data_IF_093738284223
#
_entry.id   IF_093738284223
#
_cell.length_a   1.000
_cell.length_b   1.000
_cell.length_c   1.000
_cell.angle_alpha   90.00
_cell.angle_beta   90.00
_cell.angle_gamma   90.00
#
_symmetry.space_group_name_H-M   'P 1'
#
loop_
_entity.id
_entity.type
_entity.pdbx_description
1 polymer ?
#
# COMPACT_ATOMS: atom_id res chain seq x y z
N UNK A 1 -10.60 -21.32 97.63
CA UNK A 1 -9.62 -22.86 96.31
C UNK A 1 -10.59 -22.27 95.16
N UNK A 2 -9.65 -21.22 94.84
CA UNK A 2 -8.54 -21.05 93.60
C UNK A 2 -9.01 -22.63 92.76
N UNK A 3 -9.19 -22.68 91.41
CA UNK A 3 -8.77 -22.73 90.20
C UNK A 3 -9.18 -21.81 89.08
N UNK A 4 -8.51 -20.79 88.44
CA UNK A 4 -7.60 -20.31 87.74
C UNK A 4 -8.04 -20.66 86.11
N UNK A 5 -9.03 -20.27 85.28
CA UNK A 5 -8.75 -20.51 84.00
C UNK A 5 -7.53 -21.11 83.26
N UNK A 6 -7.29 -21.62 82.14
CA UNK A 6 -5.75 -22.02 81.81
C UNK A 6 -6.59 -21.77 80.53
N UNK A 7 -6.97 -21.17 79.99
CA UNK A 7 -7.29 -20.86 78.18
C UNK A 7 -6.16 -20.60 77.66
N UNK A 8 -5.70 -22.61 76.92
CA UNK A 8 -4.74 -22.81 75.86
C UNK A 8 -4.78 -21.69 74.65
N UNK A 9 -4.00 -20.81 74.62
CA UNK A 9 -3.97 -20.11 73.27
C UNK A 9 -3.11 -21.18 72.76
N UNK A 10 -3.73 -21.78 71.49
CA UNK A 10 -3.17 -22.76 70.57
C UNK A 10 -3.15 -21.34 69.23
N UNK A 11 -1.66 -20.94 69.60
CA UNK A 11 -0.70 -19.76 68.69
C UNK A 11 -0.77 -20.98 67.63
N UNK A 12 -1.69 -20.99 66.64
CA UNK A 12 -1.40 -21.60 65.30
C UNK A 12 -0.02 -20.96 64.78
N UNK A 13 0.93 -21.77 64.79
CA UNK A 13 2.11 -21.79 64.16
C UNK A 13 1.94 -21.94 62.73
N UNK A 14 1.30 -21.62 61.99
CA UNK A 14 1.45 -21.19 60.62
C UNK A 14 2.78 -21.22 59.85
N UNK A 15 3.60 -22.41 59.87
CA UNK A 15 5.00 -22.67 58.74
C UNK A 15 5.12 -21.95 57.95
N UNK A 16 3.96 -21.40 57.40
CA UNK A 16 4.15 -21.15 55.69
C UNK A 16 5.03 -19.48 55.72
N UNK A 17 6.35 -19.49 55.20
CA UNK A 17 6.90 -18.97 55.05
C UNK A 17 7.98 -18.40 56.03
N UNK A 18 8.80 -18.85 56.73
CA UNK A 18 10.04 -17.95 57.10
C UNK A 18 10.74 -17.66 55.71
N UNK A 19 10.35 -16.48 55.08
CA UNK A 19 11.30 -16.07 53.71
C UNK A 19 12.82 -15.89 54.68
N UNK A 20 13.58 -16.00 54.25
CA UNK A 20 15.37 -16.54 54.93
C UNK A 20 15.39 -14.32 54.63
N UNK A 21 15.13 -13.58 55.87
CA UNK A 21 15.50 -12.19 56.12
C UNK A 21 16.59 -11.67 54.76
N UNK A 22 17.20 -12.52 54.22
CA UNK A 22 18.30 -12.05 53.34
C UNK A 22 18.08 -13.01 52.05
N UNK A 23 17.24 -13.47 51.82
CA UNK A 23 16.77 -14.18 50.24
C UNK A 23 16.53 -12.11 49.51
N UNK A 24 16.89 -12.77 48.16
CA UNK A 24 16.85 -11.88 47.26
C UNK A 24 15.64 -12.23 46.48
N UNK A 25 14.59 -11.51 45.66
CA UNK A 25 13.71 -11.66 44.58
C UNK A 25 14.12 -11.94 43.38
N UNK A 26 13.82 -12.26 42.39
CA UNK A 26 13.99 -12.08 40.81
C UNK A 26 13.97 -11.20 40.44
N UNK A 27 15.04 -10.69 39.49
CA UNK A 27 15.59 -9.20 38.77
C UNK A 27 14.49 -9.71 37.68
N UNK A 28 14.11 -8.16 36.92
CA UNK A 28 13.50 -7.67 35.98
C UNK A 28 14.60 -7.60 35.10
N UNK A 29 15.36 -8.04 33.69
CA UNK A 29 16.53 -7.00 33.40
C UNK A 29 16.26 -6.78 31.91
N UNK A 30 16.24 -5.59 31.78
CA UNK A 30 15.85 -4.99 30.05
C UNK A 30 16.74 -5.89 29.28
N UNK A 31 16.37 -5.90 28.25
CA UNK A 31 17.04 -7.05 27.28
C UNK A 31 18.16 -7.77 27.53
N UNK A 32 17.51 -8.58 28.54
CA UNK A 32 18.68 -9.42 29.12
C UNK A 32 17.94 -10.56 30.06
N UNK A 33 18.35 -11.92 29.70
CA UNK A 33 17.88 -12.82 30.21
C UNK A 33 18.86 -13.76 31.15
N UNK A 34 18.30 -14.64 32.08
CA UNK A 34 19.17 -15.33 33.01
C UNK A 34 18.01 -16.72 33.70
N UNK A 35 18.79 -17.81 33.89
CA UNK A 35 18.28 -18.90 34.76
C UNK A 35 17.77 -18.56 35.73
N UNK A 36 16.10 -18.11 36.22
CA UNK A 36 15.68 -18.01 37.14
C UNK A 36 15.18 -18.91 38.02
N UNK A 37 15.51 -19.00 39.75
CA UNK A 37 15.24 -19.77 40.72
C UNK A 37 13.74 -20.70 40.59
N UNK A 38 13.52 -21.85 40.68
CA UNK A 38 12.00 -22.30 40.62
C UNK A 38 11.61 -22.24 41.47
N UNK A 39 12.10 -21.82 43.10
CA UNK A 39 11.66 -21.70 43.87
C UNK A 39 11.12 -20.02 44.09
N UNK A 40 11.61 -19.02 43.10
CA UNK A 40 10.42 -17.76 43.82
C UNK A 40 11.65 -16.77 43.98
N UNK A 41 12.96 -17.20 44.76
CA UNK A 41 14.03 -16.29 45.69
C UNK A 41 15.28 -17.11 45.37
N UNK A 42 16.15 -16.12 45.84
CA UNK A 42 17.41 -16.65 46.06
C UNK A 42 18.20 -16.55 47.42
N UNK A 43 19.60 -17.15 47.91
CA UNK A 43 19.39 -17.45 49.25
C UNK A 43 20.94 -16.26 49.27
N UNK A 44 20.99 -16.41 50.02
CA UNK A 44 22.46 -15.27 50.49
C UNK A 44 23.21 -16.26 49.91
N UNK A 45 24.33 -15.29 49.25
CA UNK A 45 25.55 -16.03 47.95
C UNK A 45 25.12 -16.47 47.03
N UNK A 46 24.08 -16.60 46.93
CA UNK A 46 23.43 -17.10 45.40
C UNK A 46 24.20 -16.01 44.37
N UNK A 47 24.47 -16.80 43.14
CA UNK A 47 24.57 -15.76 42.30
C UNK A 47 24.13 -16.15 40.59
N UNK A 48 23.36 -15.30 39.98
CA UNK A 48 23.15 -15.16 38.68
C UNK A 48 24.08 -14.66 38.01
N UNK A 49 23.92 -15.51 36.73
CA UNK A 49 25.00 -15.09 35.01
C UNK A 49 23.77 -14.57 33.78
N UNK A 50 23.63 -13.14 33.98
CA UNK A 50 22.91 -12.93 32.67
C UNK A 50 23.55 -13.00 31.17
N UNK A 51 22.71 -13.25 30.70
CA UNK A 51 23.05 -12.96 28.94
C UNK A 51 21.72 -12.14 28.44
N UNK A 52 22.70 -10.97 27.73
CA UNK A 52 21.83 -10.27 26.99
C UNK A 52 21.41 -10.70 25.88
N UNK A 53 20.27 -10.05 25.54
CA UNK A 53 19.71 -10.64 24.21
C UNK A 53 20.58 -10.23 22.67
N UNK A 54 19.90 -10.86 21.80
CA UNK A 54 20.31 -10.46 20.17
C UNK A 54 20.49 -8.53 20.11
N UNK A 55 21.90 -8.51 19.86
CA UNK A 55 21.99 -7.52 19.55
C UNK A 55 22.45 -6.08 20.57
N UNK A 56 22.56 -6.87 21.98
CA UNK A 56 22.85 -6.04 23.03
C UNK A 56 23.96 -6.80 23.75
N UNK A 57 25.04 -5.87 24.61
CA UNK A 57 26.08 -6.78 24.89
C UNK A 57 26.43 -5.67 26.60
N UNK A 58 27.32 -6.31 27.33
CA UNK A 58 27.74 -5.95 28.69
C UNK A 58 28.45 -4.46 29.13
N UNK A 59 28.37 -3.72 29.20
CA UNK A 59 29.12 -2.80 29.41
C UNK A 59 30.73 -2.85 30.18
N UNK A 60 30.17 -3.68 31.02
CA UNK A 60 31.40 -4.08 32.28
C UNK A 60 31.28 -5.79 31.66
N UNK A 61 32.63 -6.19 32.47
CA UNK A 61 32.78 -7.38 31.97
C UNK A 61 32.07 -8.79 33.16
N UNK A 62 31.79 -7.82 34.12
CA UNK A 62 30.54 -8.56 35.59
C UNK A 62 29.24 -8.93 34.86
N UNK A 63 29.06 -9.84 34.48
CA UNK A 63 27.99 -10.14 33.92
C UNK A 63 26.65 -10.86 35.18
N UNK A 64 27.59 -10.78 36.45
CA UNK A 64 26.49 -11.63 37.45
C UNK A 64 26.70 -10.99 38.45
N UNK A 65 25.11 -10.98 39.06
CA UNK A 65 25.01 -10.53 40.57
C UNK A 65 24.29 -11.46 41.75
N UNK A 66 25.14 -11.16 43.08
CA UNK A 66 25.25 -11.94 43.78
C UNK A 66 24.32 -11.29 45.14
N UNK A 67 23.32 -12.50 45.43
CA UNK A 67 22.35 -11.92 46.39
C UNK A 67 23.05 -11.55 47.84
N UNK A 68 23.09 -10.44 48.26
CA UNK A 68 24.01 -9.80 49.54
C UNK A 68 23.09 -9.71 50.76
N UNK A 69 22.57 -9.65 51.79
CA UNK A 69 21.75 -9.02 53.05
C UNK A 69 20.40 -8.97 52.49
N UNK A 70 19.80 -9.99 51.43
CA UNK A 70 18.15 -9.84 50.82
C UNK A 70 18.55 -8.43 49.68
N UNK A 71 19.32 -7.97 49.46
CA UNK A 71 19.80 -7.23 48.00
C UNK A 71 21.13 -7.75 47.32
N UNK A 72 20.67 -7.37 45.60
CA UNK A 72 21.40 -8.02 44.84
C UNK A 72 22.64 -6.63 44.70
N UNK A 73 23.91 -7.81 44.68
CA UNK A 73 25.06 -6.77 44.85
C UNK A 73 25.36 -5.60 43.64
N UNK A 74 24.49 -5.60 42.07
CA UNK A 74 24.41 -5.21 41.20
C UNK A 74 23.46 -5.46 40.48
N UNK A 75 22.95 -4.78 39.61
CA UNK A 75 21.97 -4.89 38.09
C UNK A 75 23.08 -4.54 36.93
N UNK A 76 22.62 -6.13 36.48
CA UNK A 76 23.64 -6.41 35.20
C UNK A 76 23.14 -5.41 34.32
N UNK A 77 23.70 -4.58 33.46
CA UNK A 77 22.79 -3.82 32.10
C UNK A 77 23.21 -3.94 30.95
N UNK A 78 22.30 -4.46 29.84
CA UNK A 78 22.53 -5.18 28.56
C UNK A 78 21.96 -3.55 27.95
N UNK A 79 23.16 -3.22 27.07
CA UNK A 79 23.12 -1.86 25.80
C UNK A 79 23.30 -2.18 24.69
N UNK A 80 22.61 -1.23 24.21
CA UNK A 80 23.08 -1.66 22.20
C UNK A 80 24.35 -1.90 21.82
N UNK A 81 25.08 -3.39 21.54
CA UNK A 81 25.97 -3.15 21.22
C UNK A 81 26.36 -2.73 19.63
N UNK A 82 27.88 -1.96 20.03
CA UNK A 82 28.64 -1.38 18.84
C UNK A 82 28.65 -2.07 17.26
N UNK A 83 28.36 -3.09 17.50
CA UNK A 83 28.39 -4.07 15.96
C UNK A 83 27.06 -4.06 15.73
N UNK A 84 26.36 -3.78 16.54
CA UNK A 84 24.69 -4.39 15.67
C UNK A 84 24.34 -2.72 15.30
N UNK A 85 23.41 -2.64 13.84
CA UNK A 85 22.90 -2.08 13.45
C UNK A 85 21.52 -1.29 14.16
N UNK A 86 21.25 0.01 13.96
CA UNK A 86 20.11 0.70 14.06
C UNK A 86 18.91 0.86 13.24
N UNK A 87 18.38 1.78 13.22
CA UNK A 87 17.11 1.74 12.13
C UNK A 87 17.78 1.27 10.70
N UNK A 88 17.23 0.73 9.97
CA UNK A 88 17.71 0.47 8.22
C UNK A 88 17.69 1.95 7.37
N UNK A 89 18.32 2.07 6.73
CA UNK A 89 17.87 3.29 5.52
C UNK A 89 17.00 3.21 5.34
N UNK A 90 16.60 4.76 5.05
CA UNK A 90 15.65 5.28 4.15
C UNK A 90 15.61 4.75 2.70
N UNK A 91 14.87 4.10 1.74
CA UNK A 91 15.52 4.22 0.77
C UNK A 91 14.01 4.77 -0.25
N UNK A 92 14.34 5.68 -1.03
CA UNK A 92 13.45 6.00 -1.66
C UNK A 92 12.64 5.13 -2.87
N UNK A 93 11.26 5.39 -2.62
CA UNK A 93 10.50 4.11 -3.42
C UNK A 93 11.10 2.29 -3.08
N UNK A 94 11.22 2.16 -2.37
CA UNK A 94 11.55 1.13 -1.46
C UNK A 94 10.87 0.83 -0.49
N UNK A 95 10.36 -0.22 -0.10
CA UNK A 95 9.83 -0.98 1.17
C UNK A 95 10.19 -2.29 1.63
N UNK A 96 10.57 -2.80 3.07
CA UNK A 96 11.28 -3.48 3.64
C UNK A 96 9.60 -4.58 3.62
N UNK A 97 10.03 -5.52 3.09
CA UNK A 97 8.93 -6.98 2.64
C UNK A 97 9.43 -7.96 3.82
N UNK A 98 10.15 -8.18 4.45
CA UNK A 98 10.92 -9.30 5.50
C UNK A 98 11.26 -8.61 7.00
N UNK A 99 10.36 -9.14 7.72
CA UNK A 99 10.82 -8.69 9.30
C UNK A 99 9.83 -7.29 9.78
N UNK A 100 9.83 -7.57 10.97
CA UNK A 100 8.91 -6.57 11.53
C UNK A 100 9.69 -5.77 12.28
N UNK A 101 8.95 -4.89 12.55
CA UNK A 101 10.02 -3.65 13.22
C UNK A 101 10.72 -4.29 14.33
N UNK A 102 12.00 -3.57 14.55
CA UNK A 102 13.21 -3.78 16.02
C UNK A 102 13.47 -2.70 15.83
N UNK A 103 14.31 -2.69 17.69
CA UNK A 103 14.95 -1.24 17.91
C UNK A 103 16.44 -1.41 17.47
N UNK A 104 16.89 -2.77 17.76
CA UNK A 104 18.28 -3.03 17.45
C UNK A 104 17.95 -4.70 16.50
N UNK A 105 19.40 -4.54 15.48
CA UNK A 105 19.26 -5.40 14.11
C UNK A 105 21.02 -6.25 14.86
N UNK A 106 21.18 -7.44 15.26
CA UNK A 106 22.14 -8.28 16.19
C UNK A 106 22.79 -7.70 14.26
N UNK A 107 24.34 -8.10 14.78
CA UNK A 107 24.88 -8.55 13.41
C UNK A 107 24.75 -9.66 12.41
N UNK A 108 24.81 -9.35 10.99
CA UNK A 108 24.34 -10.27 10.08
C UNK A 108 22.97 -10.45 10.41
N UNK A 109 21.98 -9.72 10.61
CA UNK A 109 21.33 -9.24 10.65
C UNK A 109 20.65 -9.33 9.29
N UNK A 110 19.56 -9.55 9.17
CA UNK A 110 19.34 -9.56 7.12
C UNK A 110 17.53 -8.95 6.95
N UNK A 111 17.47 -8.00 5.92
CA UNK A 111 16.43 -7.20 5.71
C UNK A 111 16.30 -6.86 4.25
N UNK A 112 15.14 -7.20 3.49
CA UNK A 112 14.68 -7.52 1.90
C UNK A 112 14.18 -6.38 1.55
N UNK A 113 14.63 -5.47 1.40
CA UNK A 113 14.27 -4.08 0.52
C UNK A 113 13.75 -4.64 -0.88
N UNK A 114 12.07 -4.37 -1.44
CA UNK A 114 11.20 -4.38 -2.29
C UNK A 114 11.17 -2.87 -3.13
N UNK A 115 11.52 -2.55 -4.51
CA UNK A 115 10.99 -1.07 -4.73
C UNK A 115 9.64 -1.45 -4.97
N UNK A 116 9.21 -0.06 -4.73
CA UNK A 116 7.49 -0.04 -5.04
C UNK A 116 7.17 -0.54 -6.29
N UNK A 117 5.54 -0.59 -6.75
CA UNK A 117 5.11 -0.60 -8.01
C UNK A 117 5.66 0.14 -8.86
N UNK A 118 6.06 0.30 -10.58
CA UNK A 118 6.99 1.08 -11.15
C UNK A 118 7.59 1.27 -11.10
N UNK A 119 8.63 1.26 -9.70
CA UNK A 119 9.98 1.02 -9.33
C UNK A 119 10.68 -0.20 -9.68
N UNK A 120 11.91 -0.25 -10.40
CA UNK A 120 12.64 -1.47 -10.50
C UNK A 120 14.01 -0.77 -9.67
N UNK A 121 14.54 -2.19 -9.06
CA UNK A 121 16.21 -1.62 -9.40
C UNK A 121 16.94 -2.53 -10.08
N UNK A 122 18.19 -2.16 -10.31
CA UNK A 122 19.38 -2.58 -11.38
C UNK A 122 19.45 -4.07 -10.67
N UNK A 123 18.91 -5.16 -11.77
CA UNK A 123 19.39 -6.35 -11.33
C UNK A 123 18.04 -7.47 -11.57
N UNK A 124 17.42 -7.02 -9.84
CA UNK A 124 16.88 -7.76 -9.38
C UNK A 124 15.49 -6.51 -8.29
N UNK A 125 14.59 -7.11 -8.58
CA UNK A 125 13.56 -6.30 -7.89
C UNK A 125 13.39 -6.05 -6.08
N UNK A 126 13.75 -7.20 -5.80
CA UNK A 126 14.50 -7.04 -4.61
C UNK A 126 15.92 -7.19 -4.38
N UNK A 127 16.18 -6.77 -3.23
CA UNK A 127 17.99 -6.46 -2.61
C UNK A 127 17.84 -6.41 -0.95
N UNK A 128 18.62 -7.76 -0.57
CA UNK A 128 18.74 -7.80 0.70
C UNK A 128 19.98 -6.98 0.99
N UNK A 129 20.06 -6.64 2.30
CA UNK A 129 20.62 -5.42 2.91
C UNK A 129 21.08 -6.77 4.34
N UNK A 130 22.68 -6.75 4.61
CA UNK A 130 22.71 -7.36 5.92
C UNK A 130 24.14 -5.64 7.18
N UNK A 131 23.60 -6.49 8.15
CA UNK A 131 23.80 -5.44 9.44
C UNK A 131 25.59 -6.16 9.23
N UNK A 132 26.64 -5.37 9.51
CA UNK A 132 27.94 -5.40 8.95
C UNK A 132 28.45 -4.50 10.33
N UNK A 133 29.08 -5.02 11.58
CA UNK A 133 29.82 -3.83 12.45
C UNK A 133 29.21 -3.01 12.63
N UNK A 134 27.94 -2.80 13.52
CA UNK A 134 26.82 -1.46 13.70
C UNK A 134 26.74 -0.78 12.22
N UNK A 135 26.85 -1.16 10.78
CA UNK A 135 26.36 -0.44 9.26
C UNK A 135 26.18 -1.18 8.34
N UNK A 136 24.89 -0.73 8.09
CA UNK A 136 24.16 -1.95 7.45
C UNK A 136 24.68 -1.86 5.74
N UNK A 137 24.70 -2.89 4.95
CA UNK A 137 25.41 -2.70 3.33
C UNK A 137 24.73 -1.70 2.64
N UNK A 138 24.84 -1.34 2.08
CA UNK A 138 24.40 -0.45 0.63
C UNK A 138 23.08 -1.27 0.00
N UNK A 139 21.64 -0.73 0.53
CA UNK A 139 20.12 -0.92 -0.51
C UNK A 139 20.09 -0.77 -1.60
N UNK A 140 19.08 -1.24 -2.18
CA UNK A 140 18.83 -0.87 -4.02
C UNK A 140 18.40 0.63 -4.21
N UNK A 141 18.90 1.17 -5.20
CA UNK A 141 18.34 2.07 -5.91
C UNK A 141 17.14 1.69 -7.12
N UNK A 142 16.24 2.03 -6.53
CA UNK A 142 15.27 2.55 -7.25
C UNK A 142 14.93 3.21 -8.10
N UNK A 143 14.88 3.05 -9.58
CA UNK A 143 14.53 3.50 -10.48
C UNK A 143 13.04 3.39 -11.35
N UNK A 144 12.36 4.48 -12.19
CA UNK A 144 11.63 4.27 -13.03
C UNK A 144 11.77 3.58 -13.80
N UNK A 145 12.05 2.35 -14.58
CA UNK A 145 12.66 1.94 -15.93
C UNK A 145 11.40 2.06 -16.96
N UNK A 146 10.33 2.33 -17.01
CA UNK A 146 9.52 2.66 -18.21
C UNK A 146 8.47 3.28 -17.63
N UNK A 147 7.70 4.51 -17.77
CA UNK A 147 6.93 5.50 -17.58
C UNK A 147 6.08 5.86 -19.09
N UNK A 148 4.87 6.06 -18.72
CA UNK A 148 4.08 6.45 -19.81
C UNK A 148 4.65 8.47 -19.71
N UNK A 149 4.21 8.99 -20.98
CA UNK A 149 4.33 10.32 -20.82
C UNK A 149 3.02 11.09 -20.29
N UNK A 150 2.66 12.01 -20.43
CA UNK A 150 1.49 12.40 -19.93
C UNK A 150 0.08 12.28 -20.87
N UNK A 151 -0.70 11.72 -20.49
CA UNK A 151 -2.32 10.94 -20.98
C UNK A 151 -2.47 11.84 -22.48
N UNK A 152 -2.91 11.59 -23.54
CA UNK A 152 -2.98 11.84 -24.89
C UNK A 152 -4.27 13.02 -24.34
N UNK A 153 -4.09 14.19 -25.16
CA UNK A 153 -5.40 14.72 -25.37
C UNK A 153 -6.25 14.18 -26.64
N UNK A 154 -7.13 13.74 -25.98
CA UNK A 154 -8.60 13.19 -27.29
C UNK A 154 -9.37 14.27 -27.33
N UNK A 155 -9.55 14.41 -28.55
CA UNK A 155 -10.84 15.49 -28.61
C UNK A 155 -12.12 14.92 -28.55
N UNK A 156 -12.85 15.83 -27.55
CA UNK A 156 -14.37 15.96 -27.50
C UNK A 156 -14.32 15.18 -25.98
N UNK A 157 -12.90 14.95 -24.71
CA UNK A 157 -13.02 14.19 -24.11
C UNK A 157 -12.01 14.73 -22.87
N UNK A 158 -12.72 14.83 -21.83
CA UNK A 158 -12.04 15.47 -20.58
C UNK A 158 -11.65 14.38 -19.49
N UNK A 159 -10.64 14.45 -19.20
CA UNK A 159 -10.41 13.60 -17.85
C UNK A 159 -10.79 13.53 -16.35
N UNK A 160 -11.49 12.72 -16.21
CA UNK A 160 -12.35 12.81 -14.61
C UNK A 160 -11.66 12.37 -13.21
N UNK A 161 -10.48 11.93 -13.27
CA UNK A 161 -10.05 11.32 -12.15
C UNK A 161 -8.88 11.82 -12.16
N UNK A 162 -8.48 12.70 -12.74
CA UNK A 162 -7.10 12.86 -12.46
C UNK A 162 -7.15 13.46 -10.81
N UNK A 163 -5.75 12.54 -10.39
CA UNK A 163 -5.13 13.05 -8.60
C UNK A 163 -3.66 13.72 -10.07
N UNK A 164 -3.37 14.78 -9.01
CA UNK A 164 -1.74 15.10 -9.47
C UNK A 164 -0.72 13.86 -9.41
N UNK A 165 -0.17 13.21 -10.43
CA UNK A 165 0.60 12.79 -10.37
C UNK A 165 2.07 13.35 -11.53
N UNK A 166 3.19 13.01 -10.34
CA UNK A 166 4.09 13.77 -10.88
C UNK A 166 4.66 12.73 -12.29
N UNK A 167 4.44 11.27 -12.57
CA UNK A 167 5.01 10.60 -12.96
C UNK A 167 3.77 9.17 -13.21
N UNK A 168 3.54 8.90 -14.47
CA UNK A 168 2.92 7.60 -14.42
C UNK A 168 3.82 6.74 -15.22
N UNK A 169 3.65 5.66 -13.60
CA UNK A 169 4.29 4.24 -13.75
C UNK A 169 3.39 3.18 -14.32
N UNK A 170 3.46 2.24 -14.80
CA UNK A 170 2.74 1.05 -15.60
C UNK A 170 1.72 1.32 -14.41
N UNK A 171 0.67 0.48 -14.89
CA UNK A 171 -0.50 0.25 -14.56
C UNK A 171 -1.43 1.30 -13.89
N UNK A 172 -0.80 2.47 -14.30
CA UNK A 172 -1.66 3.92 -13.59
C UNK A 172 -2.65 3.74 -14.38
N UNK A 173 -3.81 4.32 -14.23
CA UNK A 173 -4.53 4.22 -15.06
C UNK A 173 -5.01 5.90 -15.23
N UNK A 174 -5.92 6.43 -16.46
CA UNK A 174 -6.97 7.54 -16.20
C UNK A 174 -8.05 7.43 -16.87
N UNK A 175 -9.41 7.89 -16.78
CA UNK A 175 -10.25 7.67 -17.17
C UNK A 175 -10.89 9.13 -17.73
N UNK A 176 -11.09 8.53 -19.32
CA UNK A 176 -11.81 9.92 -19.99
C UNK A 176 -13.16 9.85 -19.87
N UNK A 177 -13.95 10.73 -20.39
CA UNK A 177 -15.50 10.27 -20.36
C UNK A 177 -15.51 12.11 -21.65
N UNK A 178 -16.48 11.58 -22.45
CA UNK A 178 -17.13 12.20 -23.36
C UNK A 178 -17.73 13.51 -22.49
N UNK A 179 -17.48 14.49 -23.69
CA UNK A 179 -18.06 15.71 -23.53
C UNK A 179 -19.67 15.56 -23.72
N UNK A 180 -20.04 17.02 -23.59
CA UNK A 180 -21.54 16.57 -23.46
C UNK A 180 -22.07 16.76 -24.96
N UNK A 181 -22.57 15.98 -25.76
CA UNK A 181 -22.82 15.87 -26.89
C UNK A 181 -22.60 15.25 -27.65
N UNK A 182 -21.25 14.84 -27.13
CA UNK A 182 -20.18 13.16 -27.66
C UNK A 182 -20.83 12.35 -27.12
N UNK A 183 -20.33 11.23 -27.43
CA UNK A 183 -20.55 9.62 -27.08
C UNK A 183 -19.60 8.90 -27.57
N UNK A 184 -19.10 7.88 -26.72
CA UNK A 184 -18.12 6.71 -27.07
C UNK A 184 -18.60 5.33 -27.83
N UNK A 185 -18.34 4.31 -28.22
CA UNK A 185 -19.47 3.54 -28.38
C UNK A 185 -19.57 2.33 -27.23
N UNK A 186 -20.83 2.25 -27.14
CA UNK A 186 -20.75 1.21 -25.61
C UNK A 186 -21.09 1.95 -24.44
N UNK A 187 -20.00 3.01 -24.14
CA UNK A 187 -19.83 3.41 -22.43
C UNK A 187 -19.20 5.27 -23.06
N UNK A 188 -19.71 5.73 -22.54
CA UNK A 188 -19.09 7.42 -22.50
C UNK A 188 -18.14 7.65 -21.49
N UNK A 189 -17.67 6.84 -20.85
CA UNK A 189 -16.56 6.72 -20.23
C UNK A 189 -15.66 5.15 -20.78
N UNK A 190 -14.57 5.68 -20.74
CA UNK A 190 -13.39 4.94 -20.47
C UNK A 190 -11.80 4.69 -20.13
N UNK A 191 -11.44 3.81 -19.22
CA UNK A 191 -10.52 4.18 -18.50
C UNK A 191 -8.96 3.29 -19.79
N UNK A 192 -8.25 4.34 -19.51
CA UNK A 192 -6.76 3.85 -19.98
C UNK A 192 -5.65 3.27 -19.35
N UNK A 193 -4.90 2.43 -19.45
CA UNK A 193 -4.20 1.98 -18.52
C UNK A 193 -2.46 2.08 -19.33
N UNK A 194 -1.56 2.28 -18.79
CA UNK A 194 -0.30 2.94 -19.02
C UNK A 194 0.40 1.60 -19.03
N UNK A 195 0.77 0.79 -20.29
CA UNK A 195 1.70 -0.46 -20.43
C UNK A 195 2.51 -0.26 -21.09
N UNK A 196 4.00 -0.47 -20.29
CA UNK A 196 5.56 -0.45 -20.42
C UNK A 196 5.59 0.70 -21.58
N UNK A 197 5.02 1.44 -20.39
CA UNK A 197 5.86 3.30 -20.91
C UNK A 197 4.50 4.02 -22.39
N UNK A 198 3.79 3.13 -22.80
CA UNK A 198 2.20 3.68 -23.56
C UNK A 198 1.28 3.47 -23.00
N UNK A 199 0.57 4.25 -23.23
CA UNK A 199 -1.29 4.29 -22.76
C UNK A 199 -1.85 3.82 -23.60
N UNK A 200 -2.54 2.82 -23.53
CA UNK A 200 -3.73 1.97 -23.83
C UNK A 200 -4.64 2.89 -25.00
N UNK A 201 -4.92 2.19 -25.42
CA UNK A 201 -6.07 3.25 -26.55
C UNK A 201 -7.10 3.75 -25.95
N UNK A 202 -7.60 4.89 -26.16
CA UNK A 202 -8.69 5.83 -25.60
C UNK A 202 -9.76 5.96 -26.27
N UNK A 203 -10.92 6.48 -25.85
CA UNK A 203 -12.52 6.59 -26.46
C UNK A 203 -12.15 7.69 -27.63
N UNK A 204 -12.84 6.89 -28.47
CA UNK A 204 -13.68 8.22 -29.80
C UNK A 204 -14.77 8.27 -29.40
N UNK A 205 -14.54 9.96 -29.39
CA UNK A 205 -15.95 9.88 -28.85
C UNK A 205 -16.56 11.21 -30.38
N UNK A 206 -18.05 10.48 -30.54
CA UNK A 206 -18.43 10.75 -31.70
C UNK A 206 -19.78 12.05 -31.20
N UNK A 207 -19.78 12.87 -32.09
CA UNK A 207 -21.19 13.54 -32.12
C UNK A 207 -22.69 12.67 -31.75
N UNK A 208 -23.32 12.62 -30.94
CA UNK A 208 -24.35 12.08 -30.31
C UNK A 208 -25.48 12.70 -30.49
N UNK A 209 -26.38 12.92 -31.61
CA UNK A 209 -27.69 13.54 -32.15
C UNK A 209 -28.46 12.43 -31.61
N UNK A 210 -29.27 11.24 -30.91
CA UNK A 210 -29.87 10.52 -30.44
C UNK A 210 -30.58 9.68 -32.45
N UNK A 211 -31.58 9.41 -32.24
CA UNK A 211 -32.12 8.91 -33.27
C UNK A 211 -32.21 9.70 -34.78
N UNK A 212 -31.73 9.12 -35.32
CA UNK A 212 -32.20 9.58 -36.74
C UNK A 212 -33.59 10.36 -37.43
N UNK A 213 -33.69 11.52 -38.19
CA UNK A 213 -34.88 12.22 -38.41
C UNK A 213 -35.32 11.12 -39.33
N UNK A 214 -36.67 10.81 -38.88
CA UNK A 214 -37.80 10.00 -39.90
C UNK A 214 -38.37 11.50 -40.82
N UNK A 215 -37.85 10.85 -42.41
CA UNK A 215 -38.20 11.38 -43.46
C UNK A 215 -39.35 10.72 -43.90
N UNK A 216 -40.76 11.12 -44.07
CA UNK A 216 -41.72 10.52 -44.51
C UNK A 216 -41.83 10.28 -46.13
N UNK A 217 -41.80 8.90 -47.08
CA UNK A 217 -41.61 8.24 -47.58
C UNK A 217 -40.19 8.73 -48.29
N UNK A 218 -39.17 8.71 -47.25
CA UNK A 218 -37.90 8.42 -48.11
C UNK A 218 -37.17 7.42 -46.52
N UNK A 219 -36.06 6.28 -47.14
CA UNK A 219 -35.31 5.28 -46.29
C UNK A 219 -34.33 5.94 -46.23
N UNK A 220 -33.98 5.94 -45.10
CA UNK A 220 -32.24 5.77 -44.62
C UNK A 220 -31.31 5.00 -45.25
N UNK A 221 -30.49 5.98 -45.75
CA UNK A 221 -29.43 4.95 -46.78
C UNK A 221 -27.64 5.20 -46.46
N UNK A 222 -27.65 4.29 -45.81
CA UNK A 222 -26.02 4.58 -45.34
C UNK A 222 -25.35 5.42 -44.56
N UNK A 223 -24.89 5.35 -43.48
CA UNK A 223 -24.08 6.04 -42.71
C UNK A 223 -22.64 6.22 -43.73
N UNK A 224 -22.49 7.73 -44.05
CA UNK A 224 -21.28 7.93 -44.99
C UNK A 224 -19.82 8.15 -43.81
N UNK A 225 -19.90 8.80 -43.25
CA UNK A 225 -18.77 8.76 -41.82
C UNK A 225 -18.97 9.05 -40.63
N UNK A 226 -19.71 8.33 -40.30
CA UNK A 226 -20.11 8.12 -38.90
C UNK A 226 -21.06 9.24 -37.81
N UNK A 227 -20.69 10.17 -38.33
CA UNK A 227 -21.18 11.46 -38.10
C UNK A 227 -22.68 11.78 -39.54
N UNK A 228 -22.79 11.10 -40.34
CA UNK A 228 -23.82 12.19 -41.29
C UNK A 228 -24.44 10.63 -42.33
N UNK A 229 -25.70 10.69 -42.17
CA UNK A 229 -26.73 9.94 -43.23
C UNK A 229 -26.77 10.66 -44.16
N UNK A 230 -27.25 10.08 -45.10
CA UNK A 230 -28.27 9.90 -46.49
C UNK A 230 -28.97 9.55 -46.92
N UNK A 231 -29.95 10.07 -47.53
CA UNK A 231 -31.41 9.95 -47.15
C UNK A 231 -31.84 9.50 -48.98
N UNK A 232 -32.43 8.72 -49.02
CA UNK A 232 -33.41 8.00 -50.17
C UNK A 232 -34.85 8.13 -50.45
N UNK A 233 -35.14 8.70 -50.97
CA UNK A 233 -36.78 8.87 -51.65
C UNK A 233 -37.43 7.45 -51.99
N UNK A 234 -38.72 6.86 -51.72
CA UNK A 234 -39.24 6.02 -52.19
C UNK A 234 -39.64 6.00 -53.63
N UNK A 235 -39.87 4.99 -54.28
CA UNK A 235 -40.43 5.18 -55.67
C UNK A 235 -41.77 5.94 -55.97
N UNK A 236 -41.68 6.37 -57.10
CA UNK A 236 -42.21 8.25 -57.28
C UNK A 236 -42.54 8.90 -56.34
N UNK A 237 -41.34 9.61 -56.04
CA UNK A 237 -40.99 10.64 -54.97
C UNK A 237 -39.50 10.84 -55.33
N UNK A 238 -39.21 12.56 -55.51
CA UNK A 238 -37.75 13.21 -55.27
C UNK A 238 -37.46 13.70 -54.50
N UNK A 239 -36.12 13.54 -53.95
CA UNK A 239 -36.03 14.42 -53.56
C UNK A 239 -35.92 16.24 -53.52
N UNK A 240 -36.24 16.65 -52.11
CA UNK A 240 -35.98 18.57 -52.16
C UNK A 240 -35.11 18.52 -50.66
N UNK A 241 -34.21 19.57 -51.05
CA UNK A 241 -33.52 19.72 -49.94
C UNK A 241 -32.04 19.40 -49.97
N UNK A 242 -31.17 18.92 -48.51
CA UNK A 242 -29.98 18.43 -48.93
C UNK A 242 -29.92 17.35 -48.69
N UNK A 243 -29.31 16.40 -49.40
CA UNK A 243 -28.75 14.53 -49.77
C UNK A 243 -28.71 13.87 -48.53
N UNK A 244 -27.84 15.03 -47.49
CA UNK A 244 -27.71 14.13 -45.87
C UNK A 244 -27.95 15.45 -44.89
N UNK A 245 -28.09 14.31 -43.95
CA UNK A 245 -27.85 15.38 -42.48
C UNK A 245 -26.45 14.79 -41.92
N UNK A 246 -26.06 15.68 -41.25
CA UNK A 246 -24.89 15.39 -40.27
C UNK A 246 -25.55 16.28 -38.59
N UNK A 247 -24.66 15.03 -37.98
CA UNK A 247 -25.37 15.34 -36.53
C UNK A 247 -24.19 16.66 -36.17
N UNK A 248 -24.37 17.14 -35.77
CA UNK A 248 -23.98 18.69 -35.45
C UNK A 248 -23.11 18.58 -34.02
N UNK A 249 -22.28 18.85 -33.48
CA UNK A 249 -21.68 19.72 -32.02
C UNK A 249 -22.46 19.99 -30.93
N UNK A 250 -23.49 20.47 -31.55
CA UNK A 250 -25.02 20.70 -30.16
C UNK A 250 -25.62 19.65 -30.34
N UNK A 251 -25.49 18.30 -31.01
CA UNK A 251 -26.14 17.11 -30.40
C UNK A 251 -27.48 17.20 -30.90
N UNK A 252 -27.60 17.69 -32.11
CA UNK A 252 -28.65 18.19 -33.11
C UNK A 252 -28.05 17.86 -34.80
N UNK A 253 -29.12 16.98 -35.33
CA UNK A 253 -28.61 16.92 -36.47
C UNK A 253 -29.54 18.05 -37.02
N UNK A 254 -28.56 18.33 -38.47
CA UNK A 254 -29.05 19.23 -39.70
C UNK A 254 -30.42 19.01 -40.31
N UNK A 255 -31.09 20.03 -41.13
CA UNK A 255 -32.43 19.90 -41.47
C UNK A 255 -32.43 18.70 -42.25
N UNK A 256 -33.26 17.51 -42.12
CA UNK A 256 -33.56 16.96 -43.39
C UNK A 256 -33.92 17.19 -44.19
N UNK A 257 -33.96 16.18 -45.14
CA UNK A 257 -34.52 16.69 -46.85
C UNK A 257 -36.03 16.31 -46.92
N UNK A 258 -36.86 16.38 -47.49
CA UNK A 258 -38.33 16.24 -47.74
C UNK A 258 -38.44 15.45 -49.07
N UNK A 259 -39.10 14.11 -49.20
CA UNK A 259 -39.70 13.34 -50.30
C UNK A 259 -40.76 13.78 -51.39
N UNK A 260 -41.24 14.89 -52.33
CA UNK A 260 -42.59 14.99 -53.15
C UNK A 260 -42.58 14.22 -54.13
N UNK A 261 -43.80 13.73 -53.86
CA UNK A 261 -44.81 13.09 -54.52
C UNK A 261 -44.24 13.85 -56.55
N UNK A 262 -44.20 12.84 -57.14
CA UNK A 262 -44.04 12.95 -58.54
C UNK A 262 -45.15 13.58 -59.33
N UNK A 263 -45.81 14.19 -59.58
CA UNK A 263 -46.75 14.80 -60.35
C UNK A 263 -46.50 14.04 -61.85
N UNK A 264 -47.63 13.02 -62.12
CA UNK A 264 -47.50 13.14 -63.74
C UNK A 264 -48.44 13.64 -64.21
N UNK A 265 -48.12 14.91 -65.09
CA UNK A 265 -49.16 15.31 -65.78
C UNK A 265 -49.60 14.46 -66.90
#
# INVERSE_FOLDING_TARGET
MCVRYLVFFLLVWNPQVLHDEKACVPLTIPNGNYDASTDGWYGEGDRIWVRCDEGYEHKVRDATAQCINGTWSSVPICEKSTESCGDPPKIPHAVIIVKGYQEVFAVNSQLQYQCEDGYTAEGEDTKTIICISGNWTEGPTCKITQSCAEPPKIPHAVIINREYQEVFVNDSTVQYQCEDGYAAEGSDTKTITCISGNWTEGPTCNANCGDYPSVPNGDVVVQVNGTSLKYQCNKLYTLEGPESVTCQSNGKWTEPPSCRGINKS
#
